data_IF_521849358766
#
_entry.id   IF_521849358766
#
_cell.length_a   1.000
_cell.length_b   1.000
_cell.length_c   1.000
_cell.angle_alpha   90.00
_cell.angle_beta   90.00
_cell.angle_gamma   90.00
#
_symmetry.space_group_name_H-M   'P 1'
#
loop_
_entity.id
_entity.type
_entity.pdbx_description
1 polymer ?
#
# COMPACT_ATOMS: atom_id res chain seq x y z
N UNK A 1 3.86 -7.76 20.72
CA UNK A 1 4.07 -6.28 21.27
C UNK A 1 3.80 -5.19 20.06
N UNK A 2 3.81 -4.20 21.17
CA UNK A 2 3.69 -3.01 20.46
C UNK A 2 5.06 -2.28 20.35
N UNK A 3 5.42 -1.67 18.92
CA UNK A 3 6.65 -0.97 19.07
C UNK A 3 6.44 0.62 19.63
N UNK A 4 5.05 0.83 19.02
CA UNK A 4 4.76 2.03 20.04
C UNK A 4 4.68 2.43 21.41
N UNK A 5 4.74 1.31 22.54
CA UNK A 5 5.35 1.00 23.95
C UNK A 5 6.83 1.10 24.09
N UNK A 6 7.57 0.41 23.12
CA UNK A 6 8.74 0.36 23.74
C UNK A 6 9.64 1.25 22.71
N UNK A 7 9.42 1.89 21.84
CA UNK A 7 10.32 2.77 21.58
C UNK A 7 9.79 4.60 20.78
N UNK A 8 8.84 4.77 21.98
CA UNK A 8 7.96 6.03 22.00
C UNK A 8 9.09 7.46 21.42
N UNK A 9 9.79 7.38 22.00
CA UNK A 9 10.86 8.52 21.94
C UNK A 9 11.39 8.63 20.41
N UNK A 10 11.90 7.43 20.47
CA UNK A 10 12.80 6.86 18.80
C UNK A 10 10.92 7.59 17.50
N UNK A 11 9.98 7.26 17.80
CA UNK A 11 8.94 7.29 16.50
C UNK A 11 8.54 8.50 16.75
N UNK A 12 9.17 9.65 18.02
CA UNK A 12 8.68 10.78 17.94
C UNK A 12 10.07 11.30 16.94
N UNK A 13 10.78 11.13 17.34
CA UNK A 13 11.70 11.73 16.81
C UNK A 13 12.24 11.65 15.24
N UNK A 14 11.59 10.35 14.85
CA UNK A 14 11.20 10.26 13.03
C UNK A 14 9.98 11.26 12.81
N UNK A 15 9.19 11.92 13.14
CA UNK A 15 8.03 12.48 13.13
C UNK A 15 8.20 14.23 12.45
N UNK A 16 7.93 15.14 11.63
CA UNK A 16 8.02 16.80 12.06
C UNK A 16 7.21 17.12 12.97
N UNK A 17 7.65 18.34 13.12
CA UNK A 17 6.88 19.26 14.10
C UNK A 17 5.52 19.43 13.69
N UNK A 18 4.38 18.93 15.20
CA UNK A 18 2.98 19.07 14.64
C UNK A 18 2.23 17.58 14.15
N UNK A 19 3.34 16.87 13.64
CA UNK A 19 2.92 15.51 12.98
C UNK A 19 2.58 14.68 14.29
N UNK A 20 1.55 13.44 14.52
CA UNK A 20 1.45 12.74 15.28
C UNK A 20 1.20 11.22 15.19
N UNK A 21 1.86 10.35 15.38
CA UNK A 21 1.81 8.73 15.43
C UNK A 21 0.65 8.25 15.87
N UNK A 22 0.21 7.86 15.04
CA UNK A 22 -1.29 7.04 15.33
C UNK A 22 -1.28 5.54 15.97
N UNK A 23 -0.25 4.67 15.20
CA UNK A 23 0.09 3.31 14.94
C UNK A 23 1.25 3.52 14.81
N UNK A 24 2.22 2.51 15.25
CA UNK A 24 3.22 1.53 14.28
C UNK A 24 3.40 0.50 14.65
N UNK A 25 3.45 -0.45 13.78
CA UNK A 25 3.92 -1.91 13.31
C UNK A 25 4.78 -2.71 12.62
N UNK A 26 5.47 -3.75 13.71
CA UNK A 26 6.63 -4.36 12.56
C UNK A 26 5.65 -4.73 11.36
N UNK A 27 5.94 -4.65 10.01
CA UNK A 27 5.84 -5.64 8.87
C UNK A 27 6.01 -5.71 7.62
N UNK A 28 6.19 -6.43 6.76
CA UNK A 28 7.17 -7.46 5.81
C UNK A 28 6.08 -7.35 4.42
N UNK A 29 6.35 -8.09 3.23
CA UNK A 29 5.38 -8.21 2.12
C UNK A 29 5.20 -8.98 2.47
N UNK A 30 3.76 -9.31 2.27
CA UNK A 30 2.79 -10.32 2.29
C UNK A 30 3.70 -11.60 1.15
N UNK A 31 3.53 -13.10 1.71
CA UNK A 31 4.07 -13.98 1.25
C UNK A 31 2.49 -14.57 0.05
N UNK A 32 3.21 -15.19 -0.68
CA UNK A 32 2.12 -16.21 -1.76
C UNK A 32 1.49 -15.58 -3.28
N UNK A 33 1.67 -16.43 -3.94
CA UNK A 33 1.97 -16.06 -5.53
C UNK A 33 0.24 -15.67 -6.06
N UNK A 34 -0.49 -15.19 -5.43
CA UNK A 34 -1.56 -14.12 -5.93
C UNK A 34 -1.23 -13.07 -6.26
N UNK A 35 -1.20 -12.53 -7.81
CA UNK A 35 -0.86 -11.46 -8.16
C UNK A 35 -2.50 -10.59 -7.27
N UNK A 36 -2.18 -9.93 -6.92
CA UNK A 36 -3.63 -8.73 -6.33
C UNK A 36 -4.23 -8.59 -7.55
N UNK A 37 -4.93 -9.58 -7.78
CA UNK A 37 -5.74 -9.62 -9.11
C UNK A 37 -6.98 -8.85 -9.13
N UNK A 38 -7.11 -7.42 -8.95
CA UNK A 38 -8.71 -6.97 -8.40
C UNK A 38 -9.62 -7.56 -9.96
N UNK A 39 -10.79 -8.55 -8.89
CA UNK A 39 -12.00 -8.47 -9.49
C UNK A 39 -12.59 -7.55 -10.78
N UNK A 40 -13.08 -8.03 -11.36
CA UNK A 40 -13.97 -6.75 -12.38
C UNK A 40 -14.67 -6.31 -11.41
N UNK A 41 -15.41 -6.86 -10.79
CA UNK A 41 -16.45 -6.08 -10.19
C UNK A 41 -15.94 -5.08 -9.22
N UNK A 42 -14.80 -5.96 -7.98
CA UNK A 42 -14.21 -4.41 -7.46
C UNK A 42 -13.42 -3.33 -7.96
N UNK A 43 -12.96 -3.84 -9.09
CA UNK A 43 -12.81 -2.73 -10.41
C UNK A 43 -13.54 -1.48 -10.65
N UNK A 44 -15.15 -2.02 -10.54
CA UNK A 44 -16.33 -1.27 -11.07
C UNK A 44 -16.54 0.02 -9.82
N UNK A 45 -16.31 -0.80 -8.74
CA UNK A 45 -16.80 -0.18 -7.57
C UNK A 45 -15.60 0.73 -7.04
N UNK A 46 -14.41 0.64 -6.93
CA UNK A 46 -13.44 1.49 -7.00
C UNK A 46 -13.39 2.79 -8.15
N UNK A 47 -13.79 2.30 -9.63
CA UNK A 47 -14.02 3.61 -10.49
C UNK A 47 -15.45 4.40 -10.13
N UNK A 48 -16.33 3.63 -9.23
CA UNK A 48 -17.46 4.42 -9.01
C UNK A 48 -17.28 5.50 -8.18
N UNK A 49 -16.16 6.32 -7.20
CA UNK A 49 -16.23 7.12 -7.19
C UNK A 49 -15.84 8.66 -7.98
N UNK A 50 -15.34 7.81 -9.20
CA UNK A 50 -15.00 9.33 -9.71
C UNK A 50 -16.27 9.91 -10.86
N UNK A 51 -16.17 10.79 -11.24
CA UNK A 51 -16.76 11.74 -12.01
C UNK A 51 -17.19 11.00 -13.40
N UNK A 52 -18.77 11.57 -13.48
CA UNK A 52 -19.27 10.40 -14.15
C UNK A 52 -18.93 10.20 -15.76
N UNK A 53 -17.90 11.18 -16.37
CA UNK A 53 -17.61 11.09 -17.45
C UNK A 53 -16.21 10.17 -17.57
N UNK A 54 -15.22 10.03 -16.55
CA UNK A 54 -13.77 9.49 -16.43
C UNK A 54 -14.19 8.23 -15.83
N UNK A 55 -15.47 8.19 -14.56
CA UNK A 55 -15.45 6.43 -14.79
C UNK A 55 -15.95 5.62 -15.64
N UNK A 56 -17.03 6.42 -16.49
CA UNK A 56 -17.94 5.68 -17.80
C UNK A 56 -16.41 5.65 -18.74
N UNK A 57 -15.30 6.38 -19.26
CA UNK A 57 -14.30 6.29 -20.16
C UNK A 57 -13.37 4.94 -19.84
N UNK A 58 -12.91 4.76 -18.12
CA UNK A 58 -12.49 3.91 -17.49
C UNK A 58 -12.91 2.87 -17.62
N UNK A 59 -14.57 2.50 -17.42
CA UNK A 59 -15.76 1.31 -17.30
C UNK A 59 -14.77 1.05 -19.21
N UNK A 60 -15.48 1.70 -19.92
CA UNK A 60 -14.81 1.45 -21.28
C UNK A 60 -13.51 0.80 -21.43
N UNK A 61 -12.65 1.30 -21.11
CA UNK A 61 -11.22 0.78 -21.23
C UNK A 61 -11.27 -0.76 -20.79
N UNK A 62 -11.96 -1.32 -19.78
CA UNK A 62 -12.34 -2.18 -18.79
C UNK A 62 -12.75 -3.49 -19.89
N UNK A 63 -13.93 -3.44 -20.08
CA UNK A 63 -14.75 -3.63 -21.37
C UNK A 63 -14.15 -4.43 -22.53
N UNK A 64 -13.55 -3.37 -23.01
CA UNK A 64 -12.61 -3.44 -24.73
C UNK A 64 -11.48 -4.42 -24.53
N UNK A 65 -10.83 -5.19 -23.08
CA UNK A 65 -9.90 -6.02 -23.48
C UNK A 65 -10.22 -7.79 -23.03
N UNK A 66 -10.10 -8.39 -24.46
CA UNK A 66 -9.95 -9.72 -23.58
C UNK A 66 -8.89 -10.41 -22.93
N UNK A 67 -8.03 -9.73 -22.83
CA UNK A 67 -6.85 -10.10 -21.93
C UNK A 67 -6.78 -9.07 -20.55
N UNK A 68 -7.29 -9.90 -19.03
CA UNK A 68 -7.10 -8.44 -18.46
C UNK A 68 -6.14 -7.98 -17.58
N UNK A 69 -4.88 -8.67 -18.28
CA UNK A 69 -3.64 -8.18 -17.79
C UNK A 69 -3.14 -6.90 -18.49
N UNK A 70 -3.71 -6.74 -19.89
CA UNK A 70 -3.16 -4.88 -20.05
C UNK A 70 -4.33 -3.78 -20.08
N UNK A 71 -5.17 -4.09 -19.47
CA UNK A 71 -6.70 -2.90 -19.27
C UNK A 71 -6.17 -2.24 -17.96
N UNK A 72 -5.64 -2.64 -17.45
CA UNK A 72 -4.90 -1.28 -17.03
C UNK A 72 -4.41 -0.35 -17.02
N UNK A 73 -3.09 -0.39 -18.19
CA UNK A 73 -2.81 0.25 -18.72
C UNK A 73 -3.74 1.94 -19.32
N UNK A 74 -4.62 1.37 -19.66
CA UNK A 74 -5.01 2.02 -20.60
C UNK A 74 -5.86 2.98 -19.51
N UNK A 75 -6.70 2.54 -18.26
CA UNK A 75 -7.21 2.95 -17.30
C UNK A 75 -6.63 4.11 -16.32
N UNK A 76 -5.18 4.30 -16.35
CA UNK A 76 -4.06 4.76 -15.71
C UNK A 76 -3.65 6.34 -17.07
N UNK A 77 -3.73 5.65 -18.10
CA UNK A 77 -3.53 6.65 -19.42
C UNK A 77 -4.75 7.71 -19.57
N UNK A 78 -6.25 6.83 -19.49
CA UNK A 78 -7.63 7.66 -19.29
C UNK A 78 -7.65 8.78 -18.21
N UNK A 79 -7.02 8.20 -16.83
CA UNK A 79 -6.67 9.03 -15.50
C UNK A 79 -5.62 9.56 -15.85
N UNK A 80 -4.46 9.91 -15.41
CA UNK A 80 -3.19 10.75 -15.72
C UNK A 80 -2.82 11.75 -17.24
N UNK A 81 -3.76 11.50 -18.25
CA UNK A 81 -3.71 12.63 -19.55
C UNK A 81 -2.82 11.40 -20.41
N UNK A 82 -3.22 11.24 -21.37
CA UNK A 82 -2.56 10.64 -22.07
C UNK A 82 -0.53 11.23 -22.52
N UNK A 83 0.32 11.41 -21.60
CA UNK A 83 1.55 11.78 -22.15
C UNK A 83 3.07 11.17 -21.29
N UNK A 84 2.47 9.99 -20.39
CA UNK A 84 3.85 9.27 -19.54
C UNK A 84 3.89 7.69 -20.61
N UNK A 85 5.17 8.06 -21.27
CA UNK A 85 5.46 6.26 -21.87
C UNK A 85 5.84 5.42 -21.03
N UNK A 86 4.91 4.75 -20.54
CA UNK A 86 5.06 3.78 -19.40
C UNK A 86 6.17 2.57 -20.24
N UNK A 87 7.17 2.38 -19.79
CA UNK A 87 8.03 1.08 -20.09
C UNK A 87 7.42 -0.05 -18.87
N UNK A 88 6.75 -0.55 -19.40
CA UNK A 88 6.33 -1.86 -18.66
C UNK A 88 7.53 -2.90 -18.69
N UNK A 89 8.04 -3.61 -17.41
CA UNK A 89 9.02 -4.65 -16.84
C UNK A 89 8.00 -6.13 -16.66
N UNK A 90 7.71 -6.47 -17.53
CA UNK A 90 7.18 -8.09 -17.73
C UNK A 90 7.77 -8.63 -16.47
N UNK A 91 8.55 -8.87 -16.25
CA UNK A 91 9.57 -10.06 -15.13
C UNK A 91 9.20 -8.96 -13.80
N UNK A 92 8.88 -7.68 -13.42
CA UNK A 92 8.53 -7.08 -12.46
C UNK A 92 7.18 -7.34 -12.48
N UNK A 93 6.11 -7.48 -13.54
CA UNK A 93 4.94 -7.74 -13.63
C UNK A 93 4.33 -9.71 -12.70
N UNK A 94 5.58 -10.37 -13.40
CA UNK A 94 5.47 -11.74 -12.96
C UNK A 94 5.79 -12.40 -11.90
N UNK A 95 6.52 -12.25 -10.67
CA UNK A 95 7.08 -11.61 -9.89
C UNK A 95 6.50 -11.73 -8.44
N UNK A 96 5.11 -11.91 -8.32
CA UNK A 96 3.99 -12.40 -6.92
C UNK A 96 4.44 -11.39 -6.33
N UNK A 97 4.21 -10.03 -6.59
CA UNK A 97 5.00 -8.70 -5.24
C UNK A 97 3.32 -8.61 -4.25
N UNK A 98 3.88 -8.32 -3.61
CA UNK A 98 2.86 -8.30 -2.64
C UNK A 98 2.18 -6.78 -2.57
N UNK A 99 2.47 -5.89 -3.67
CA UNK A 99 2.00 -4.94 -4.31
C UNK A 99 1.63 -5.06 -5.67
N UNK A 100 0.28 -3.96 -6.00
CA UNK A 100 -0.54 -4.34 -7.66
C UNK A 100 0.06 -2.51 -7.71
N UNK A 101 0.78 -2.32 -8.66
CA UNK A 101 0.33 -1.22 -9.35
C UNK A 101 1.26 -0.65 -10.45
N UNK A 102 1.84 0.88 -11.13
CA UNK A 102 2.88 1.08 -12.47
C UNK A 102 3.58 1.42 -11.16
N UNK A 103 4.92 1.84 -12.19
CA UNK A 103 6.30 1.84 -11.74
C UNK A 103 5.95 3.54 -11.25
N UNK A 104 6.17 3.94 -10.12
CA UNK A 104 6.26 5.26 -8.90
C UNK A 104 4.73 5.51 -8.58
N UNK A 105 3.84 4.16 -8.48
CA UNK A 105 2.74 4.50 -7.69
C UNK A 105 3.02 4.47 -6.04
N UNK A 106 2.07 4.39 -5.20
CA UNK A 106 2.02 4.61 -4.46
C UNK A 106 2.76 3.13 -3.21
N UNK A 107 2.17 2.46 -3.84
CA UNK A 107 2.36 0.59 -3.66
C UNK A 107 3.86 0.66 -4.19
N UNK A 108 4.02 1.58 -5.55
CA UNK A 108 5.39 0.86 -5.87
C UNK A 108 6.84 1.61 -5.20
N UNK A 109 6.44 2.65 -4.49
CA UNK A 109 7.37 3.23 -3.79
C UNK A 109 7.07 2.82 -2.32
N UNK A 110 6.46 2.51 -1.84
CA UNK A 110 6.44 1.88 -0.32
C UNK A 110 7.48 0.26 -0.79
N UNK A 111 6.85 -0.35 -1.52
CA UNK A 111 7.16 -1.41 -1.98
C UNK A 111 9.06 -1.55 -2.30
N UNK A 112 9.24 -0.90 -2.94
CA UNK A 112 10.47 -0.56 -3.25
C UNK A 112 11.45 -0.31 -1.65
N UNK A 113 10.98 1.02 -1.19
CA UNK A 113 11.28 0.93 0.42
C UNK A 113 11.64 -0.26 1.21
N UNK A 114 10.70 -1.40 1.01
CA UNK A 114 11.20 -2.52 2.47
C UNK A 114 12.05 -3.48 1.35
N UNK A 115 12.66 -2.99 -0.08
CA UNK A 115 13.32 -3.83 -0.64
C UNK A 115 14.88 -4.77 0.14
N UNK A 116 15.66 -3.61 0.41
CA UNK A 116 16.83 -3.96 0.99
C UNK A 116 17.14 -3.48 2.90
N UNK A 117 15.77 -3.36 3.23
CA UNK A 117 15.80 -3.38 4.50
C UNK A 117 15.18 -4.60 5.62
N UNK A 118 16.16 -4.69 6.55
CA UNK A 118 16.28 -6.03 7.42
C UNK A 118 14.91 -6.31 8.33
N UNK A 119 14.75 -5.08 9.10
CA UNK A 119 13.50 -4.47 9.45
C UNK A 119 12.90 -3.40 9.51
N UNK A 120 11.20 -3.49 8.89
CA UNK A 120 10.40 -2.75 8.50
C UNK A 120 9.59 -2.65 9.28
N UNK A 121 8.85 -1.40 9.46
CA UNK A 121 8.14 -0.64 10.43
C UNK A 121 7.10 0.57 10.05
N UNK A 122 5.66 -0.10 9.68
CA UNK A 122 4.79 0.64 9.11
C UNK A 122 3.92 1.45 10.14
N UNK A 123 4.23 2.60 10.04
CA UNK A 123 3.72 4.14 10.86
C UNK A 123 2.90 4.83 10.26
N UNK A 124 1.95 4.82 10.92
CA UNK A 124 0.74 5.51 10.43
C UNK A 124 0.70 6.82 11.08
N UNK A 125 0.82 8.33 10.51
CA UNK A 125 0.73 9.71 11.06
C UNK A 125 -0.90 9.95 11.08
N UNK A 126 -1.15 11.57 11.55
CA UNK A 126 -1.90 12.38 11.18
C UNK A 126 -1.91 12.91 9.65
N UNK A 127 -0.33 12.78 9.35
CA UNK A 127 -0.05 13.63 7.58
C UNK A 127 0.10 12.31 6.66
N UNK A 128 0.97 11.31 7.15
CA UNK A 128 1.01 10.51 6.40
C UNK A 128 1.39 9.10 6.77
N UNK A 129 1.43 7.83 5.52
CA UNK A 129 2.15 6.48 5.99
C UNK A 129 3.44 6.77 5.63
N UNK A 130 4.44 5.82 6.76
CA UNK A 130 5.65 6.41 6.59
C UNK A 130 6.43 4.48 6.46
N UNK A 131 6.79 4.14 5.71
CA UNK A 131 7.89 2.61 6.10
C UNK A 131 9.29 3.30 6.93
N UNK A 132 9.66 2.63 8.02
CA UNK A 132 10.57 2.67 9.05
C UNK A 132 11.75 1.63 8.75
N UNK A 133 12.40 2.01 8.87
CA UNK A 133 13.58 1.05 9.10
C UNK A 133 14.39 0.95 10.23
N UNK A 134 14.80 0.05 10.78
CA UNK A 134 15.30 0.22 12.63
C UNK A 134 16.47 -0.39 12.65
N UNK A 135 17.27 0.52 12.88
CA UNK A 135 18.83 0.46 13.43
C UNK A 135 18.93 -0.18 14.82
N UNK A 136 19.53 -0.94 15.27
CA UNK A 136 19.60 -1.84 16.53
C UNK A 136 20.48 -1.17 17.55
N UNK A 137 21.51 -0.73 16.71
CA UNK A 137 22.78 0.26 17.95
C UNK A 137 23.13 1.28 17.37
N UNK A 138 23.18 2.59 17.89
CA UNK A 138 21.89 2.80 18.50
C UNK A 138 20.11 2.56 17.80
N UNK A 139 19.65 1.91 19.02
CA UNK A 139 18.23 1.92 18.27
C UNK A 139 17.65 3.34 17.58
N UNK A 140 17.12 3.43 16.36
CA UNK A 140 16.83 4.60 15.93
C UNK A 140 16.01 4.20 14.94
N UNK A 141 15.26 5.42 14.36
CA UNK A 141 13.66 4.97 13.38
C UNK A 141 14.24 6.07 11.81
N UNK A 142 14.61 5.46 10.65
CA UNK A 142 14.78 6.58 9.82
C UNK A 142 13.80 5.72 8.65
N UNK A 143 13.15 6.82 7.52
CA UNK A 143 11.88 6.87 6.49
C UNK A 143 12.59 6.20 5.57
N UNK A 144 12.22 4.83 5.16
CA UNK A 144 12.55 4.21 3.79
C UNK A 144 11.72 4.78 2.35
N UNK A 145 10.14 5.35 3.04
CA UNK A 145 9.74 5.70 2.15
C UNK A 145 8.28 6.41 2.67
N UNK A 146 7.49 7.14 2.18
CA UNK A 146 6.28 7.64 2.70
C UNK A 146 5.27 8.31 1.65
N UNK A 147 4.14 8.03 2.02
CA UNK A 147 2.97 8.57 1.38
C UNK A 147 1.87 9.45 1.69
N UNK A 148 1.53 11.02 1.50
CA UNK A 148 0.41 11.44 2.05
C UNK A 148 -0.45 10.91 2.83
N UNK A 149 -1.29 10.85 4.20
CA UNK A 149 -2.27 10.13 4.32
C UNK A 149 -3.73 9.99 3.98
N UNK A 150 -4.02 11.19 3.06
CA UNK A 150 -4.67 11.28 1.86
C UNK A 150 -4.58 10.66 0.80
N UNK A 151 -3.32 9.97 0.44
CA UNK A 151 -3.26 8.89 -0.94
C UNK A 151 -3.68 7.28 -0.38
N UNK A 152 -4.26 7.23 0.83
CA UNK A 152 -4.71 5.65 1.32
C UNK A 152 -6.47 6.09 0.76
N UNK A 153 -6.92 5.21 0.47
CA UNK A 153 -8.06 4.81 -0.13
C UNK A 153 -8.88 3.97 1.04
N UNK A 154 -8.41 3.04 0.99
CA UNK A 154 -8.93 2.09 2.36
C UNK A 154 -7.82 1.18 2.68
N UNK A 155 -7.95 0.70 4.08
CA UNK A 155 -6.93 -0.40 4.31
C UNK A 155 -8.12 -1.80 5.16
N UNK A 156 -7.59 -2.88 5.01
CA UNK A 156 -8.72 -4.28 5.01
C UNK A 156 -8.07 -4.70 5.62
N UNK A 157 -8.12 -5.67 6.57
CA UNK A 157 -7.48 -6.89 7.10
C UNK A 157 -7.63 -8.44 5.96
N UNK A 158 -7.24 -8.81 5.86
CA UNK A 158 -7.13 -9.81 4.69
C UNK A 158 -6.34 -10.98 5.00
N UNK A 159 -6.75 -12.15 6.06
CA UNK A 159 -6.48 -12.58 6.78
C UNK A 159 -6.52 -14.17 5.62
N UNK A 160 -5.14 -14.42 5.92
CA UNK A 160 -5.15 -15.57 4.94
C UNK A 160 -4.33 -17.05 5.96
N UNK A 161 -4.60 -18.40 5.78
CA UNK A 161 -3.56 -19.41 6.23
C UNK A 161 -2.50 -19.20 6.42
N UNK A 162 -1.74 -19.12 7.83
CA UNK A 162 -0.67 -18.51 8.21
C UNK A 162 -0.13 -17.18 7.71
N UNK A 163 -1.15 -16.16 7.46
CA UNK A 163 -0.99 -14.74 7.28
C UNK A 163 -2.24 -14.32 8.11
N UNK A 164 -2.71 -14.08 9.31
CA UNK A 164 -3.71 -13.95 9.72
C UNK A 164 -3.98 -12.35 10.19
N UNK A 165 -2.30 -11.83 10.30
CA UNK A 165 -2.63 -10.27 10.15
C UNK A 165 -2.00 -9.91 8.91
N UNK A 166 -2.32 -10.13 7.89
CA UNK A 166 -2.58 -9.65 6.57
C UNK A 166 -3.34 -8.29 6.52
N UNK A 167 -2.60 -7.11 6.02
CA UNK A 167 -3.40 -6.27 5.60
C UNK A 167 -3.25 -5.80 3.99
N UNK A 168 -4.63 -5.04 3.62
CA UNK A 168 -4.30 -4.90 2.16
C UNK A 168 -4.76 -3.20 2.10
N UNK A 169 -3.95 -2.59 1.75
CA UNK A 169 -4.15 -1.00 1.69
C UNK A 169 -4.62 -0.59 0.15
N UNK A 170 -5.43 0.21 -0.13
CA UNK A 170 -5.32 0.21 -1.18
C UNK A 170 -5.28 1.92 -1.50
N UNK A 171 -4.68 2.72 -2.74
CA UNK A 171 -4.11 3.88 -2.79
C UNK A 171 -5.17 4.31 -3.95
N UNK A 172 -5.46 6.04 -3.99
CA UNK A 172 -5.91 6.90 -4.63
C UNK A 172 -5.62 6.62 -6.31
N UNK A 173 -3.79 6.35 -6.12
CA UNK A 173 -3.80 5.94 -7.51
C UNK A 173 -4.09 4.48 -8.32
N UNK A 174 -4.94 3.80 -7.22
CA UNK A 174 -5.75 3.17 -7.35
C UNK A 174 -4.28 1.53 -7.95
N UNK A 175 -3.35 2.16 -6.69
CA UNK A 175 -1.76 0.97 -6.55
C UNK A 175 -2.84 0.25 -5.25
N UNK A 176 -2.33 -0.71 -5.00
CA UNK A 176 -2.75 -1.67 -3.48
C UNK A 176 -1.31 -2.67 -3.36
N UNK A 177 -1.38 -2.25 -2.24
CA UNK A 177 -0.12 -3.02 -0.98
C UNK A 177 -0.40 -3.75 0.07
N UNK A 178 0.02 -4.81 -0.19
CA UNK A 178 -0.37 -6.28 0.89
C UNK A 178 1.01 -6.44 1.77
N UNK A 179 0.71 -5.87 3.31
CA UNK A 179 1.92 -6.13 4.26
C UNK A 179 0.98 -7.35 5.34
N UNK A 180 2.17 -8.21 5.86
CA UNK A 180 2.02 -9.22 6.87
C UNK A 180 2.62 -8.15 8.06
N UNK A 181 1.42 -8.36 9.09
CA UNK A 181 1.94 -7.53 10.29
C UNK A 181 2.18 -8.13 11.16
N UNK A 182 1.94 -9.71 11.32
CA UNK A 182 1.96 -11.28 12.14
C UNK A 182 1.17 -12.37 11.37
N UNK A 183 2.18 -13.64 11.79
CA UNK A 183 1.43 -15.03 11.30
C UNK A 183 0.19 -15.39 12.25
N UNK A 184 0.31 -15.68 13.56
CA UNK A 184 -0.40 -15.89 14.43
C UNK A 184 -1.80 -15.18 15.22
N UNK A 185 -1.44 -13.52 15.34
CA UNK A 185 -2.13 -12.24 15.78
C UNK A 185 -2.61 -11.73 14.78
N UNK A 186 -3.72 -10.89 15.09
CA UNK A 186 -4.46 -10.27 14.39
C UNK A 186 -4.15 -8.35 15.10
N UNK A 187 -3.78 -8.38 16.42
CA UNK A 187 -3.89 -7.15 16.85
C UNK A 187 -3.25 -5.81 16.07
N UNK A 188 -1.82 -6.22 15.45
CA UNK A 188 -0.98 -5.45 15.03
C UNK A 188 -2.11 -5.09 13.43
N UNK A 189 -2.95 -5.84 12.73
CA UNK A 189 -3.57 -5.49 11.68
C UNK A 189 -5.15 -4.38 11.92
N UNK A 190 -5.37 -5.01 12.87
CA UNK A 190 -6.50 -4.32 13.65
C UNK A 190 -6.36 -3.23 14.10
N UNK A 191 -4.79 -3.08 14.62
CA UNK A 191 -4.32 -1.45 15.13
C UNK A 191 -4.16 -0.73 13.72
N UNK A 192 -3.37 -0.97 13.11
CA UNK A 192 -3.42 -0.47 11.44
C UNK A 192 -4.59 0.09 10.61
N UNK A 193 -5.32 -0.60 10.53
CA UNK A 193 -6.46 -0.21 9.74
C UNK A 193 -7.45 0.40 10.63
N UNK A 194 -7.76 0.37 11.88
CA UNK A 194 -8.17 1.40 12.92
C UNK A 194 -7.94 2.83 12.87
N UNK A 195 -6.43 2.91 12.78
CA UNK A 195 -6.01 4.16 12.77
C UNK A 195 -5.84 4.66 11.13
N UNK A 196 -5.82 3.77 10.17
CA UNK A 196 -6.61 4.26 8.69
C UNK A 196 -7.67 4.63 8.56
N UNK A 197 -8.70 4.35 9.33
CA UNK A 197 -10.00 4.57 9.40
C UNK A 197 -10.63 6.09 9.79
N UNK A 198 -9.61 6.53 10.56
CA UNK A 198 -9.64 7.79 11.54
C UNK A 198 -9.48 8.68 10.42
N UNK A 199 -10.28 9.43 10.16
CA UNK A 199 -10.14 10.16 8.56
C UNK A 199 -10.57 11.24 9.26
#
# INVERSE_FOLDING_TARGET
>A
MDPLQLYPAEFEAMVGAGETVRAAAHCQRAFGSDRLERSPQELERLVGFLPARVRDQALAALKAEPRPEKAWERVVAVLVGADSVIRFDVDRAIGGIAAAGHAGSCAARLADGMRDAGMVHLVITNQRLVLAGMDLDPVAFHPLADVPIGAVLSARREGRFLQRGRVVIDFVDLSQLALMTGVFGTGRADRIVGALAVR
#
